data_IF_875602591912
#
_entry.id   IF_875602591912
#
_cell.length_a   1.000
_cell.length_b   1.000
_cell.length_c   1.000
_cell.angle_alpha   90.00
_cell.angle_beta   90.00
_cell.angle_gamma   90.00
#
_symmetry.space_group_name_H-M   'P 1'
#
loop_
_entity.id
_entity.type
_entity.pdbx_description
1 polymer ?
#
# COMPACT_ATOMS: atom_id res chain seq x y z
N UNK A 1 -37.13 -47.78 0.40
CA UNK A 1 -35.48 -47.77 0.76
C UNK A 1 -34.90 -47.08 0.12
N UNK A 2 -34.71 -47.44 -1.72
CA UNK A 2 -33.79 -46.41 -2.17
C UNK A 2 -33.73 -45.07 -2.29
N UNK A 3 -35.16 -44.74 -2.25
CA UNK A 3 -35.45 -43.19 -2.30
C UNK A 3 -35.04 -42.59 -1.51
N UNK A 4 -34.95 -42.89 0.14
CA UNK A 4 -34.43 -42.34 1.02
C UNK A 4 -32.98 -42.01 1.26
N UNK A 5 -32.47 -43.67 0.63
CA UNK A 5 -30.85 -43.67 0.48
C UNK A 5 -30.14 -42.90 -0.50
N UNK A 6 -31.15 -42.23 -1.19
CA UNK A 6 -30.67 -41.61 -2.54
C UNK A 6 -30.71 -39.85 -2.23
N UNK A 7 -31.97 -39.86 -1.02
CA UNK A 7 -32.04 -38.30 -0.86
C UNK A 7 -30.78 -38.10 0.15
N UNK A 8 -30.38 -38.82 0.87
CA UNK A 8 -29.52 -38.91 2.02
C UNK A 8 -27.99 -38.23 1.74
N UNK A 9 -28.52 -39.31 0.43
CA UNK A 9 -26.91 -39.30 -0.68
C UNK A 9 -26.48 -37.83 -0.94
N UNK A 10 -27.61 -37.23 -1.74
CA UNK A 10 -27.56 -36.19 -1.81
C UNK A 10 -27.09 -34.89 -1.42
N UNK A 11 -27.88 -34.79 0.09
CA UNK A 11 -27.78 -34.20 1.19
C UNK A 11 -26.14 -33.83 1.79
N UNK A 12 -25.18 -34.74 1.61
CA UNK A 12 -24.46 -35.11 2.50
C UNK A 12 -23.30 -34.37 1.12
N UNK A 13 -23.70 -34.86 0.05
CA UNK A 13 -22.78 -34.38 -1.53
C UNK A 13 -23.21 -32.65 -1.40
N UNK A 14 -24.37 -32.18 -1.32
CA UNK A 14 -24.36 -31.07 -1.09
C UNK A 14 -23.77 -29.99 0.33
N UNK A 15 -23.62 -30.76 1.50
CA UNK A 15 -23.11 -30.25 2.27
C UNK A 15 -21.55 -30.40 2.35
N UNK A 16 -21.36 -31.37 1.74
CA UNK A 16 -20.01 -31.32 1.17
C UNK A 16 -19.08 -30.07 0.24
N UNK A 17 -20.23 -30.31 -0.76
CA UNK A 17 -19.76 -29.01 -1.47
C UNK A 17 -19.92 -27.60 -0.68
N UNK A 18 -20.89 -27.25 -0.06
CA UNK A 18 -20.89 -26.34 0.42
C UNK A 18 -19.65 -25.95 1.71
N UNK A 19 -19.69 -27.43 2.21
CA UNK A 19 -18.18 -26.86 3.30
C UNK A 19 -17.25 -26.26 2.88
N UNK A 20 -16.74 -27.10 1.61
CA UNK A 20 -15.59 -26.76 1.07
C UNK A 20 -15.66 -24.99 -0.03
N UNK A 21 -16.94 -24.84 -0.54
CA UNK A 21 -17.13 -23.34 -0.59
C UNK A 21 -16.45 -22.55 0.13
N UNK A 22 -17.29 -22.89 1.35
CA UNK A 22 -16.80 -21.88 2.69
C UNK A 22 -15.41 -21.68 3.03
N UNK A 23 -14.99 -22.51 2.93
CA UNK A 23 -13.73 -22.86 3.15
C UNK A 23 -12.76 -22.18 2.25
N UNK A 24 -13.04 -22.40 1.19
CA UNK A 24 -11.97 -21.76 0.10
C UNK A 24 -12.24 -20.42 -0.18
N UNK A 25 -13.45 -19.58 0.81
CA UNK A 25 -14.18 -18.27 0.35
C UNK A 25 -13.57 -17.72 1.93
N UNK A 26 -13.59 -18.50 2.79
CA UNK A 26 -12.81 -17.85 4.28
C UNK A 26 -11.50 -18.14 4.21
N UNK A 27 -10.84 -18.87 4.02
CA UNK A 27 -9.47 -18.85 3.20
C UNK A 27 -8.64 -17.80 2.43
N UNK A 28 -9.12 -17.94 1.65
CA UNK A 28 -9.17 -16.58 0.31
C UNK A 28 -8.80 -15.41 1.15
N UNK A 29 -9.88 -14.87 1.83
CA UNK A 29 -10.21 -13.43 2.51
C UNK A 29 -8.72 -13.40 3.76
N UNK A 30 -8.85 -14.85 4.50
CA UNK A 30 -8.07 -14.95 5.73
C UNK A 30 -6.29 -14.60 5.13
N UNK A 31 -6.14 -15.39 3.71
CA UNK A 31 -4.75 -14.97 3.27
C UNK A 31 -4.40 -14.07 2.59
N UNK A 32 -5.35 -13.01 2.00
CA UNK A 32 -5.07 -11.46 1.73
C UNK A 32 -5.10 -10.65 2.66
N UNK A 33 -5.52 -11.18 4.15
CA UNK A 33 -5.43 -10.16 5.47
C UNK A 33 -3.71 -10.42 5.92
N UNK A 34 -3.07 -11.36 5.80
CA UNK A 34 -1.99 -12.34 6.12
C UNK A 34 -0.81 -11.57 5.59
N UNK A 35 -0.86 -11.77 3.94
CA UNK A 35 -0.29 -11.41 3.22
C UNK A 35 0.77 -9.85 3.15
N UNK A 36 0.58 -9.41 4.41
CA UNK A 36 0.36 -7.61 4.12
C UNK A 36 0.11 -6.53 3.02
N UNK A 37 -0.20 -7.29 1.99
CA UNK A 37 -0.37 -7.01 0.54
C UNK A 37 -0.94 -5.23 0.14
N UNK A 38 -1.88 -5.46 1.55
CA UNK A 38 -2.58 -4.43 1.21
C UNK A 38 -2.61 -2.91 2.86
N UNK A 39 -1.73 -3.41 3.07
CA UNK A 39 -1.67 -2.36 4.59
C UNK A 39 -1.22 -0.75 3.47
N UNK A 40 -1.50 0.06 3.65
CA UNK A 40 -1.39 1.43 3.49
C UNK A 40 -0.16 1.57 3.63
N UNK A 41 0.66 2.13 2.67
CA UNK A 41 1.90 2.92 3.24
C UNK A 41 1.73 3.92 4.19
N UNK A 42 2.48 4.40 5.32
CA UNK A 42 2.08 5.71 5.90
C UNK A 42 3.31 6.64 5.55
N UNK A 43 2.76 8.09 5.25
CA UNK A 43 3.36 8.86 4.66
C UNK A 43 3.00 10.06 5.53
N UNK A 44 4.36 10.91 6.17
CA UNK A 44 4.11 11.93 7.13
C UNK A 44 4.20 13.06 5.87
N UNK A 45 2.93 14.11 6.03
CA UNK A 45 2.93 15.13 5.70
C UNK A 45 3.14 16.21 6.51
N UNK A 46 4.34 16.68 6.85
CA UNK A 46 5.18 18.47 7.02
C UNK A 46 4.19 19.11 6.00
N UNK A 47 2.72 20.07 7.05
CA UNK A 47 2.60 21.22 6.09
C UNK A 47 3.53 22.88 6.78
N UNK A 48 4.03 23.27 5.24
CA UNK A 48 4.66 24.42 5.41
C UNK A 48 3.43 25.64 5.04
N UNK A 49 3.91 26.79 4.53
CA UNK A 49 3.25 27.83 3.98
C UNK A 49 3.28 27.42 2.79
N UNK A 50 2.03 26.96 2.10
CA UNK A 50 1.55 26.49 0.36
C UNK A 50 2.27 25.21 -0.11
N UNK A 51 3.41 24.61 1.20
CA UNK A 51 3.97 23.23 0.39
C UNK A 51 3.93 21.85 1.36
N UNK A 52 3.60 20.75 0.65
CA UNK A 52 3.72 19.57 1.54
C UNK A 52 4.78 19.14 1.54
N UNK A 53 5.14 18.71 2.70
CA UNK A 53 6.70 17.88 2.88
C UNK A 53 6.56 16.82 3.19
N UNK A 54 6.30 16.00 1.80
CA UNK A 54 6.27 14.28 2.13
C UNK A 54 7.36 13.33 2.93
N UNK A 55 6.96 12.30 4.12
CA UNK A 55 8.11 11.82 3.89
C UNK A 55 7.32 10.50 4.20
N UNK A 56 8.76 9.44 4.45
CA UNK A 56 7.91 7.96 4.59
C UNK A 56 8.87 6.91 4.28
N UNK A 57 8.78 5.55 4.23
CA UNK A 57 9.46 4.27 4.25
C UNK A 57 8.55 3.58 3.63
N UNK A 58 9.34 2.99 2.05
CA UNK A 58 8.56 2.05 1.07
C UNK A 58 9.18 0.90 1.15
N UNK A 59 8.63 -0.38 0.87
CA UNK A 59 9.52 -1.46 0.85
C UNK A 59 10.42 -1.80 -0.75
N UNK A 60 11.02 -1.64 -0.93
CA UNK A 60 11.56 -2.14 -2.27
C UNK A 60 11.86 -3.53 -2.51
N UNK A 61 12.28 -4.09 -3.91
CA UNK A 61 12.32 -5.39 -3.78
C UNK A 61 13.40 -6.12 -3.42
N UNK A 62 14.26 -5.08 -3.46
CA UNK A 62 16.01 -5.88 -2.68
C UNK A 62 16.75 -4.73 -1.86
N UNK A 63 17.74 -5.11 -1.62
CA UNK A 63 18.50 -3.78 -0.83
C UNK A 63 19.73 -3.22 -2.01
N UNK A 64 19.47 -3.68 -3.44
CA UNK A 64 20.63 -3.19 -4.20
C UNK A 64 19.35 -2.34 -5.03
N UNK A 65 17.98 -2.08 -5.11
CA UNK A 65 17.50 -1.27 -5.38
C UNK A 65 17.26 0.10 -4.51
N UNK A 66 17.82 1.10 -5.50
CA UNK A 66 17.75 2.43 -5.45
C UNK A 66 16.17 3.09 -5.71
N UNK A 67 15.48 4.11 -4.67
CA UNK A 67 14.69 4.31 -4.67
C UNK A 67 14.71 6.03 -5.73
N UNK A 68 13.47 6.67 -5.93
CA UNK A 68 14.04 7.64 -7.09
C UNK A 68 12.40 8.33 -6.57
N UNK A 69 12.31 9.61 -6.06
CA UNK A 69 10.65 9.89 -6.25
C UNK A 69 10.69 11.19 -7.22
N UNK A 70 9.36 11.29 -8.15
CA UNK A 70 9.13 12.08 -8.75
C UNK A 70 7.51 12.25 -8.55
N UNK A 71 7.24 14.01 -8.33
CA UNK A 71 5.37 14.32 -8.20
C UNK A 71 5.11 14.68 -9.29
N UNK A 72 3.94 14.36 -9.69
CA UNK A 72 3.00 14.28 -11.14
C UNK A 72 1.87 15.54 -10.35
N UNK A 73 1.62 16.69 -10.97
CA UNK A 73 0.45 16.69 -10.64
C UNK A 73 -0.76 16.83 -11.89
N UNK A 74 -1.69 15.98 -11.35
CA UNK A 74 -2.81 15.36 -12.16
C UNK A 74 -3.93 16.82 -12.68
N UNK A 75 -4.52 17.21 -11.42
CA UNK A 75 -5.25 18.25 -11.03
C UNK A 75 -5.07 19.25 -10.30
N UNK A 76 -5.53 20.60 -10.05
CA UNK A 76 -4.71 21.65 -9.05
C UNK A 76 -5.45 20.83 -7.55
N UNK A 77 -5.79 19.60 -7.32
CA UNK A 77 -6.13 18.96 -6.30
C UNK A 77 -5.72 17.53 -5.87
N UNK A 78 -5.33 16.97 -7.25
CA UNK A 78 -4.71 15.72 -7.32
C UNK A 78 -3.29 15.41 -7.59
N UNK A 79 -2.16 14.93 -6.39
CA UNK A 79 -0.85 14.92 -7.22
C UNK A 79 -0.66 13.25 -6.96
N UNK A 80 0.13 12.40 -8.16
CA UNK A 80 0.99 11.52 -7.78
C UNK A 80 2.17 11.48 -7.49
N UNK A 81 2.91 10.40 -6.76
CA UNK A 81 3.90 10.27 -6.38
C UNK A 81 4.65 9.02 -6.78
N UNK A 82 5.35 9.33 -8.01
CA UNK A 82 6.22 8.63 -8.85
C UNK A 82 7.40 7.91 -7.91
N UNK A 83 7.12 7.03 -7.88
CA UNK A 83 8.05 6.07 -6.94
C UNK A 83 8.92 5.00 -8.26
N UNK A 84 10.05 5.23 -8.15
CA UNK A 84 10.72 4.34 -9.64
C UNK A 84 12.06 3.43 -8.67
N UNK A 85 12.14 2.18 -9.10
CA UNK A 85 13.28 1.49 -8.29
C UNK A 85 14.29 1.88 -9.30
N UNK A 86 15.49 1.02 -9.06
CA UNK A 86 16.61 1.13 -9.90
C UNK A 86 17.87 0.22 -9.29
N UNK A 87 18.27 -0.67 -10.68
CA UNK A 87 18.89 -1.23 -9.82
C UNK A 87 20.22 -1.63 -10.12
N UNK A 88 21.21 -2.04 -9.91
CA UNK A 88 22.69 -1.52 -10.62
C UNK A 88 23.05 -3.51 -10.61
N UNK A 89 22.75 -3.71 -12.53
CA UNK A 89 23.45 -4.78 -13.14
C UNK A 89 24.49 -5.46 -12.36
N UNK A 90 25.56 -5.18 -11.85
CA UNK A 90 26.81 -5.51 -11.64
C UNK A 90 26.94 -6.22 -10.38
N UNK A 91 25.79 -5.69 -9.28
CA UNK A 91 25.69 -6.26 -7.67
C UNK A 91 24.35 -7.40 -8.03
N UNK A 92 25.07 -8.45 -7.62
CA UNK A 92 24.79 -9.88 -7.12
C UNK A 92 23.87 -9.13 -5.59
N UNK A 93 22.07 -9.43 -5.68
CA UNK A 93 21.79 -9.07 -4.33
C UNK A 93 21.13 -10.17 -3.67
N UNK A 94 20.60 -9.71 -2.54
CA UNK A 94 19.44 -10.83 -2.18
C UNK A 94 18.37 -10.77 -2.56
N UNK A 95 17.45 -11.17 -2.87
CA UNK A 95 15.71 -11.25 -2.68
C UNK A 95 14.72 -10.51 -1.62
N UNK A 96 15.78 -9.88 -0.82
CA UNK A 96 14.66 -9.83 0.67
C UNK A 96 14.63 -8.42 0.55
N UNK A 97 12.83 -7.86 0.83
CA UNK A 97 12.65 -7.17 0.67
C UNK A 97 13.25 -5.75 1.88
N UNK A 98 13.59 -4.44 1.18
CA UNK A 98 14.07 -3.85 2.35
C UNK A 98 13.59 -2.60 2.17
N UNK A 99 13.52 -1.51 3.50
CA UNK A 99 12.86 -0.69 3.36
C UNK A 99 14.03 0.58 2.72
N UNK A 100 13.16 1.31 2.32
CA UNK A 100 13.47 3.08 1.16
C UNK A 100 12.96 3.74 1.86
N UNK A 101 13.82 4.93 2.77
CA UNK A 101 13.33 6.50 2.84
C UNK A 101 13.21 7.49 1.98
N UNK A 102 11.78 8.10 2.02
CA UNK A 102 11.71 8.84 0.74
C UNK A 102 11.82 10.20 1.24
N UNK A 103 11.85 11.18 1.00
CA UNK A 103 11.28 12.41 0.56
C UNK A 103 11.33 13.09 -0.26
N UNK A 104 10.08 14.08 -0.37
CA UNK A 104 9.34 14.86 -1.44
C UNK A 104 8.63 16.47 -0.99
N UNK A 105 8.56 17.01 -1.69
CA UNK A 105 7.71 18.15 -1.17
C UNK A 105 7.11 18.90 -3.05
N UNK A 106 5.56 19.39 -2.27
CA UNK A 106 4.45 19.47 -3.18
C UNK A 106 4.01 20.60 -3.05
N UNK A 107 4.31 22.02 -3.68
CA UNK A 107 3.44 23.02 -3.81
C UNK A 107 2.39 23.30 -4.28
N UNK A 108 1.34 23.14 -2.96
CA UNK A 108 -0.18 22.82 -3.04
C UNK A 108 -0.51 23.52 -2.04
N UNK A 109 -2.23 24.23 -2.03
CA UNK A 109 -2.60 24.36 -0.37
C UNK A 109 -3.05 23.74 0.74
N UNK A 110 -2.82 24.01 1.26
CA UNK A 110 -2.85 23.12 2.92
C UNK A 110 -3.79 22.17 2.96
N UNK A 111 -4.75 22.30 2.26
CA UNK A 111 -6.13 21.60 2.67
C UNK A 111 -6.84 21.17 1.19
N UNK A 112 -7.49 20.03 1.10
CA UNK A 112 -8.07 19.74 -0.14
C UNK A 112 -7.37 19.09 -1.39
N UNK A 113 -6.30 18.42 -0.99
CA UNK A 113 -5.05 18.08 -1.51
C UNK A 113 -5.22 16.41 -1.21
N UNK A 114 -5.52 15.53 -2.83
CA UNK A 114 -5.54 14.07 -2.71
C UNK A 114 -3.99 13.59 -3.25
N UNK A 115 -3.46 12.60 -2.64
CA UNK A 115 -2.61 12.05 -2.90
C UNK A 115 -2.64 10.69 -3.47
N UNK A 116 -1.86 10.28 -4.35
CA UNK A 116 -1.77 8.80 -4.75
C UNK A 116 -0.32 8.55 -4.96
N UNK A 117 0.11 6.87 -4.93
CA UNK A 117 1.21 6.51 -5.45
C UNK A 117 1.48 5.62 -6.36
N UNK A 118 2.16 5.53 -6.87
CA UNK A 118 2.50 4.04 -7.62
C UNK A 118 3.95 3.99 -7.62
N UNK A 119 4.74 2.78 -7.78
CA UNK A 119 6.32 1.77 -7.75
C UNK A 119 6.03 0.98 -9.08
N UNK A 120 7.26 1.39 -10.15
CA UNK A 120 7.48 0.99 -11.24
C UNK A 120 5.99 1.08 -12.06
N UNK A 121 4.89 1.96 -11.98
CA UNK A 121 3.79 1.61 -12.41
C UNK A 121 2.64 1.47 -11.81
N UNK A 122 3.65 0.31 -10.73
CA UNK A 122 2.14 -0.22 -10.19
C UNK A 122 1.48 0.52 -8.98
N UNK A 123 0.07 0.88 -9.01
CA UNK A 123 -0.59 1.79 -8.23
C UNK A 123 -0.75 0.91 -6.55
N UNK A 124 -0.57 1.74 -5.32
CA UNK A 124 -0.86 1.15 -4.26
C UNK A 124 -1.24 1.78 -3.34
N UNK A 125 -1.87 1.35 -2.04
CA UNK A 125 -2.78 2.14 -1.22
C UNK A 125 -1.33 2.77 -0.33
N UNK A 126 -1.82 4.43 -0.36
CA UNK A 126 -1.03 5.24 0.96
C UNK A 126 -2.23 6.13 1.95
N UNK A 127 -1.68 5.86 2.99
CA UNK A 127 -2.42 6.83 3.98
C UNK A 127 -0.82 8.18 4.32
N UNK A 128 -1.83 9.39 4.09
CA UNK A 128 -0.98 10.82 4.48
C UNK A 128 -1.61 11.22 5.93
N UNK A 129 -0.46 11.40 6.70
CA UNK A 129 -1.03 11.52 8.00
C UNK A 129 0.09 12.79 8.12
N UNK A 130 -1.15 14.19 8.26
CA UNK A 130 -0.79 15.38 8.56
C UNK A 130 0.06 15.12 9.98
N UNK A 131 1.54 15.90 9.87
CA UNK A 131 2.41 16.28 11.27
C UNK A 131 2.18 17.82 11.14
N UNK A 132 0.99 17.93 12.37
CA UNK A 132 1.10 19.66 12.62
C UNK A 132 2.28 19.56 13.50
N UNK A 133 3.81 20.46 13.26
CA UNK A 133 4.82 20.90 14.08
C UNK A 133 4.08 22.23 15.08
N UNK A 134 3.61 21.59 16.07
CA UNK A 134 3.53 22.63 17.23
C UNK A 134 4.69 23.58 17.61
N UNK A 135 4.66 25.14 16.46
CA UNK A 135 5.99 25.77 16.84
C UNK A 135 5.65 26.13 18.55
N UNK A 136 6.81 25.72 18.91
CA UNK A 136 6.72 25.79 20.74
C UNK A 136 6.76 27.59 20.35
N UNK A 137 6.21 28.52 20.65
CA UNK A 137 7.45 30.21 20.66
C UNK A 137 8.56 29.90 21.03
N UNK A 138 9.72 30.26 20.85
CA UNK A 138 11.00 31.08 21.01
C UNK A 138 10.77 32.02 22.28
N UNK A 139 10.29 31.62 23.32
CA UNK A 139 10.93 32.51 24.11
C UNK A 139 12.22 33.16 24.43
N UNK A 140 12.30 34.73 23.84
CA UNK A 140 12.83 35.49 23.45
C UNK A 140 13.76 35.77 25.17
#
# INVERSE_FOLDING_TARGET
MSATISRMAWFLIAATVLAYAVYLVAGNIVRAEASGENLPIIIRDELGTGAHHLSGMIMVPSPCHELSVRTQSVSSSTHILLFRTWREPSVTCSSDRTPRYFRTMIFAPGAGVTFTATLDDAGFPILVVPVILSREPLDS
#
